data_IF_060624394384
#
_entry.id   IF_060624394384
#
_cell.length_a   1.000
_cell.length_b   1.000
_cell.length_c   1.000
_cell.angle_alpha   90.00
_cell.angle_beta   90.00
_cell.angle_gamma   90.00
#
_symmetry.space_group_name_H-M   'P 1'
#
loop_
_entity.id
_entity.type
_entity.pdbx_description
1 polymer ?
#
# COMPACT_ATOMS: atom_id res chain seq x y z
N UNK A 1 -25.45 23.47 -22.40
CA UNK A 1 -26.39 23.05 -22.00
C UNK A 1 -26.78 22.39 -20.45
N UNK A 2 -26.40 23.49 -19.39
CA UNK A 2 -26.27 22.91 -18.06
C UNK A 2 -28.02 22.37 -17.84
N UNK A 3 -27.86 21.20 -16.69
CA UNK A 3 -28.79 20.12 -16.08
C UNK A 3 -29.48 21.54 -15.43
N UNK A 4 -30.48 22.20 -15.61
CA UNK A 4 -31.35 22.75 -14.28
C UNK A 4 -31.58 21.62 -13.29
N UNK A 5 -31.10 21.13 -11.88
CA UNK A 5 -31.50 20.66 -11.26
C UNK A 5 -32.58 21.28 -10.64
N UNK A 6 -34.26 20.78 -10.62
CA UNK A 6 -34.87 21.30 -10.42
C UNK A 6 -35.07 20.85 -8.46
N UNK A 7 -34.79 21.99 -7.71
CA UNK A 7 -34.77 22.31 -6.00
C UNK A 7 -35.61 21.40 -5.47
N UNK A 8 -36.71 21.29 -6.22
CA UNK A 8 -38.32 20.56 -5.98
C UNK A 8 -38.30 19.04 -5.89
N UNK A 9 -37.49 18.21 -6.42
CA UNK A 9 -37.14 17.27 -7.10
C UNK A 9 -36.04 15.98 -6.26
N UNK A 10 -35.47 16.81 -5.20
CA UNK A 10 -34.53 16.05 -4.52
C UNK A 10 -35.50 15.37 -3.61
N UNK A 11 -35.48 13.70 -3.30
CA UNK A 11 -36.19 13.14 -2.42
C UNK A 11 -35.43 13.43 -1.04
N UNK A 12 -36.59 13.85 0.03
CA UNK A 12 -36.61 14.11 1.37
C UNK A 12 -35.22 13.14 1.83
N UNK A 13 -34.34 13.96 2.03
CA UNK A 13 -33.19 13.52 2.74
C UNK A 13 -33.30 12.72 4.32
N UNK A 14 -34.10 11.88 4.85
CA UNK A 14 -34.56 11.70 5.95
C UNK A 14 -33.64 11.29 6.58
N UNK A 15 -33.10 11.24 7.92
CA UNK A 15 -32.04 10.57 8.43
C UNK A 15 -31.85 9.27 8.77
N UNK A 16 -32.66 8.36 8.44
CA UNK A 16 -32.91 6.74 8.11
C UNK A 16 -32.03 6.85 6.56
N UNK A 17 -32.72 7.32 6.19
CA UNK A 17 -31.82 7.49 4.49
C UNK A 17 -30.63 7.83 4.74
N UNK A 18 -30.07 8.56 5.04
CA UNK A 18 -28.52 9.32 5.14
C UNK A 18 -27.96 7.95 5.97
N UNK A 19 -27.95 7.94 7.11
CA UNK A 19 -27.01 6.42 7.93
C UNK A 19 -27.32 5.57 7.22
N UNK A 20 -28.54 5.14 6.30
CA UNK A 20 -28.39 3.43 5.38
C UNK A 20 -27.55 4.19 3.95
N UNK A 21 -27.18 5.00 3.56
CA UNK A 21 -26.38 5.32 2.60
C UNK A 21 -25.15 5.58 3.51
N UNK A 22 -24.45 6.03 4.55
CA UNK A 22 -23.48 5.93 5.06
C UNK A 22 -23.50 4.62 5.45
N UNK A 23 -23.79 3.38 6.19
CA UNK A 23 -23.48 2.36 6.15
C UNK A 23 -22.97 1.46 4.79
N UNK A 24 -24.10 2.04 3.60
CA UNK A 24 -23.68 1.15 2.68
C UNK A 24 -22.26 1.88 2.23
N UNK A 25 -22.06 2.79 1.95
CA UNK A 25 -21.29 3.17 1.55
C UNK A 25 -19.76 3.04 2.42
N UNK A 26 -19.85 2.93 3.72
CA UNK A 26 -18.32 2.06 4.81
C UNK A 26 -18.66 1.10 4.58
N UNK A 27 -19.55 0.31 4.76
CA UNK A 27 -19.39 -1.47 4.23
C UNK A 27 -18.84 -1.58 3.21
N UNK A 28 -19.03 -0.86 1.42
CA UNK A 28 -18.41 -0.96 0.25
C UNK A 28 -16.96 -0.65 0.53
N UNK A 29 -16.55 0.39 0.97
CA UNK A 29 -15.22 0.82 1.85
C UNK A 29 -14.45 -0.63 2.53
N UNK A 30 -14.76 -1.21 3.13
CA UNK A 30 -14.54 -2.14 4.03
C UNK A 30 -14.39 -3.64 2.77
N UNK A 31 -15.50 -3.83 2.52
CA UNK A 31 -15.29 -5.31 1.15
C UNK A 31 -14.13 -4.49 0.00
N UNK A 32 -14.14 -3.54 -0.32
CA UNK A 32 -13.35 -3.09 -1.50
C UNK A 32 -11.61 -2.79 -0.62
N UNK A 33 -11.65 -2.77 0.08
CA UNK A 33 -10.34 -2.63 0.84
C UNK A 33 -9.87 -4.43 1.40
N UNK A 34 -10.82 -5.16 2.16
CA UNK A 34 -10.44 -6.36 1.75
C UNK A 34 -9.97 -7.72 0.83
N UNK A 35 -10.95 -6.93 -0.43
CA UNK A 35 -10.88 -7.46 -1.24
C UNK A 35 -9.33 -7.06 -2.27
N UNK A 36 -9.25 -6.37 -2.16
CA UNK A 36 -7.60 -5.64 -2.90
C UNK A 36 -6.65 -6.51 -1.67
N UNK A 37 -6.77 -6.21 -0.85
CA UNK A 37 -5.50 -6.86 0.32
C UNK A 37 -5.82 -8.43 0.22
N UNK A 38 -6.93 -9.26 -0.11
CA UNK A 38 -6.84 -10.46 -0.62
C UNK A 38 -6.31 -11.27 -2.11
N UNK A 39 -6.27 -9.99 -2.94
CA UNK A 39 -5.85 -10.03 -4.09
C UNK A 39 -4.17 -9.99 -3.78
N UNK A 40 -3.95 -9.14 -3.18
CA UNK A 40 -2.48 -9.00 -2.69
C UNK A 40 -1.62 -10.00 -2.09
N UNK A 41 -2.83 -10.23 -1.33
CA UNK A 41 -2.30 -12.04 0.02
C UNK A 41 -1.90 -12.75 -1.38
N UNK A 42 -3.03 -13.43 -1.84
CA UNK A 42 -2.59 -14.08 -2.92
C UNK A 42 -1.41 -14.41 -3.87
N UNK A 43 -1.44 -13.07 -4.88
CA UNK A 43 -0.18 -12.48 -5.48
C UNK A 43 1.42 -12.89 -4.67
N UNK A 44 1.09 -12.23 -3.54
CA UNK A 44 2.48 -12.59 -2.98
C UNK A 44 2.76 -13.96 -2.44
N UNK A 45 1.82 -14.42 -1.71
CA UNK A 45 2.26 -16.14 -1.50
C UNK A 45 2.58 -17.01 -2.78
N UNK A 46 2.31 -16.45 -3.58
CA UNK A 46 2.78 -17.47 -5.01
C UNK A 46 4.49 -17.13 -5.45
N UNK A 47 4.95 -15.97 -4.88
CA UNK A 47 6.56 -15.46 -4.68
C UNK A 47 7.20 -15.34 -3.87
N UNK A 48 7.10 -15.03 -2.70
CA UNK A 48 7.58 -14.82 -1.03
C UNK A 48 8.16 -16.35 -0.75
N UNK A 49 8.68 -17.43 -1.79
CA UNK A 49 8.90 -18.76 -1.44
C UNK A 49 10.27 -19.14 -1.85
N UNK A 50 11.29 -18.50 -1.85
CA UNK A 50 12.81 -18.64 -1.46
C UNK A 50 13.37 -18.56 0.24
N UNK A 51 12.64 -18.68 1.11
CA UNK A 51 13.46 -18.85 2.35
C UNK A 51 14.34 -20.10 2.49
N UNK A 52 15.62 -20.15 2.36
CA UNK A 52 16.83 -21.24 3.13
C UNK A 52 16.37 -22.07 3.43
N UNK A 53 16.37 -22.98 2.33
CA UNK A 53 16.78 -24.62 2.67
C UNK A 53 18.02 -25.00 2.06
N UNK A 54 19.12 -25.19 2.90
CA UNK A 54 20.64 -25.34 2.27
C UNK A 54 20.43 -27.06 3.16
N UNK A 55 20.03 -27.98 2.62
CA UNK A 55 20.60 -29.02 2.73
C UNK A 55 20.09 -30.06 1.54
N UNK A 56 21.54 -30.37 0.52
CA UNK A 56 21.66 -31.81 0.18
C UNK A 56 20.96 -31.94 -0.90
N UNK A 57 21.52 -31.31 -2.52
CA UNK A 57 21.01 -32.35 -3.55
C UNK A 57 20.63 -30.89 -4.59
N UNK A 58 21.15 -31.15 -5.92
CA UNK A 58 21.11 -30.49 -7.28
C UNK A 58 20.30 -30.03 -7.27
N UNK A 59 19.64 -28.47 -6.87
CA UNK A 59 18.53 -28.37 -7.23
C UNK A 59 19.52 -26.80 -7.97
N UNK A 60 19.45 -26.75 -9.70
CA UNK A 60 19.76 -25.54 -10.07
C UNK A 60 18.63 -24.65 -9.75
N UNK A 61 18.90 -23.70 -8.83
CA UNK A 61 18.22 -22.56 -8.11
C UNK A 61 18.41 -21.49 -9.80
N UNK A 62 17.02 -21.71 -10.57
CA UNK A 62 17.09 -20.50 -11.24
C UNK A 62 16.81 -18.98 -10.29
N UNK A 63 18.14 -18.80 -9.44
CA UNK A 63 18.40 -17.18 -8.96
C UNK A 63 17.51 -16.53 -10.10
N UNK A 64 16.32 -16.37 -10.01
CA UNK A 64 15.48 -15.00 -10.54
C UNK A 64 15.88 -13.96 -10.40
N UNK A 65 17.29 -13.48 -10.41
CA UNK A 65 18.01 -11.98 -10.86
C UNK A 65 16.80 -11.66 -10.78
N UNK A 66 16.13 -10.65 -9.51
CA UNK A 66 14.65 -9.54 -9.78
C UNK A 66 15.61 -8.33 -10.16
N UNK A 67 15.22 -8.07 -11.59
CA UNK A 67 15.78 -7.17 -12.58
C UNK A 67 15.07 -5.76 -12.15
N UNK A 68 15.95 -5.05 -11.74
CA UNK A 68 15.24 -3.71 -11.41
C UNK A 68 14.31 -3.10 -12.47
N UNK A 69 12.94 -2.52 -11.78
CA UNK A 69 11.83 -2.15 -12.25
C UNK A 69 11.26 -0.91 -12.11
N UNK A 70 10.94 -0.41 -13.05
CA UNK A 70 10.20 1.21 -12.72
C UNK A 70 8.93 1.24 -12.20
N UNK A 71 8.53 2.00 -11.92
CA UNK A 71 7.16 2.34 -10.88
C UNK A 71 6.39 2.70 -12.43
N UNK A 72 5.65 2.20 -12.98
CA UNK A 72 4.54 2.06 -13.87
C UNK A 72 3.13 2.62 -13.63
N UNK A 73 2.65 2.13 -12.06
CA UNK A 73 1.77 2.51 -11.40
C UNK A 73 1.84 3.25 -10.61
N UNK A 74 1.79 5.09 -10.64
CA UNK A 74 1.33 5.80 -9.59
C UNK A 74 0.40 6.19 -9.02
N UNK A 75 -0.90 5.57 -9.30
CA UNK A 75 -1.91 5.59 -8.41
C UNK A 75 -1.87 5.31 -7.13
N UNK A 76 -1.47 4.89 -6.40
CA UNK A 76 -0.78 4.63 -5.11
C UNK A 76 0.65 4.20 -4.55
N UNK A 77 1.10 3.99 -3.18
CA UNK A 77 1.99 3.39 -2.77
C UNK A 77 1.81 3.00 -1.21
N UNK A 78 2.66 1.46 -1.45
CA UNK A 78 2.61 0.61 -0.40
C UNK A 78 3.55 0.87 0.47
N UNK A 79 3.42 1.14 1.90
CA UNK A 79 4.08 1.84 2.87
C UNK A 79 4.70 0.17 4.04
N UNK A 80 5.90 0.09 3.92
CA UNK A 80 5.81 -1.18 5.18
C UNK A 80 6.22 -0.95 6.42
N UNK A 81 5.69 -1.38 7.32
CA UNK A 81 5.70 -1.07 8.60
C UNK A 81 7.48 -1.76 9.32
N UNK A 82 7.68 -3.11 8.94
CA UNK A 82 8.71 -4.17 8.45
C UNK A 82 8.78 -4.83 7.31
N UNK A 83 10.26 -5.38 7.33
CA UNK A 83 10.87 -6.00 6.37
C UNK A 83 10.19 -7.42 6.74
N UNK A 84 10.34 -7.69 7.99
CA UNK A 84 9.60 -9.23 8.56
C UNK A 84 7.77 -9.40 8.24
N UNK A 85 7.80 -10.61 8.27
CA UNK A 85 6.77 -11.01 8.14
C UNK A 85 6.01 -10.80 9.56
N UNK A 86 4.71 -10.18 9.89
CA UNK A 86 4.67 -10.56 11.54
C UNK A 86 3.87 -12.05 11.73
N UNK A 87 3.75 -11.94 13.46
CA UNK A 87 3.21 -14.01 13.38
C UNK A 87 1.94 -14.43 12.57
N UNK A 88 1.23 -13.49 12.00
CA UNK A 88 0.23 -14.19 11.06
C UNK A 88 1.16 -14.39 9.89
N UNK A 89 2.20 -14.20 9.50
CA UNK A 89 2.80 -14.84 7.99
C UNK A 89 2.89 -13.36 7.11
N UNK A 90 2.09 -12.51 7.88
CA UNK A 90 1.94 -11.30 6.37
C UNK A 90 2.73 -10.26 7.35
N UNK A 91 2.97 -9.66 5.82
CA UNK A 91 4.02 -8.34 6.03
C UNK A 91 2.73 -7.13 6.11
N UNK A 92 2.79 -6.42 7.58
CA UNK A 92 2.54 -5.11 7.61
C UNK A 92 3.02 -4.27 6.63
N UNK A 93 1.47 -3.55 6.41
CA UNK A 93 1.38 -1.84 5.07
C UNK A 93 0.37 -1.30 5.40
N UNK A 94 0.63 -0.06 4.83
CA UNK A 94 -0.26 0.91 4.87
C UNK A 94 -0.35 1.47 3.15
N UNK A 95 -1.29 1.12 3.24
CA UNK A 95 -1.27 1.95 1.51
C UNK A 95 -1.69 3.72 1.27
N UNK A 96 -0.84 4.36 0.14
CA UNK A 96 -1.58 5.98 0.49
C UNK A 96 -2.11 6.15 -1.13
N UNK A 97 -2.76 7.05 -1.16
CA UNK A 97 -3.07 7.30 -2.39
C UNK A 97 -3.00 8.95 -2.27
N UNK A 98 -2.47 9.77 -3.35
CA UNK A 98 -2.86 11.39 -3.23
C UNK A 98 -4.28 11.94 -3.97
N UNK A 99 -4.59 12.85 -4.06
CA UNK A 99 -5.73 13.39 -4.78
C UNK A 99 -5.42 14.27 -5.28
N UNK A 100 -5.15 14.99 -6.54
CA UNK A 100 -5.30 16.01 -7.01
C UNK A 100 -6.70 16.34 -7.88
N UNK A 101 -6.89 17.36 -7.46
CA UNK A 101 -8.33 18.00 -7.66
C UNK A 101 -8.65 18.21 -9.16
N UNK A 102 -7.50 18.56 -9.92
CA UNK A 102 -7.45 18.94 -11.29
C UNK A 102 -7.64 18.07 -12.28
N UNK A 103 -6.69 16.73 -11.74
CA UNK A 103 -6.62 15.57 -12.70
C UNK A 103 -7.34 14.66 -12.94
N UNK A 104 -8.35 15.31 -11.61
CA UNK A 104 -9.57 13.86 -10.93
C UNK A 104 -8.96 12.63 -10.80
N UNK A 105 -7.51 12.89 -9.88
CA UNK A 105 -6.80 11.30 -9.70
C UNK A 105 -5.25 11.99 -9.35
N UNK A 106 -5.00 11.89 -8.04
CA UNK A 106 -3.34 12.20 -7.99
C UNK A 106 -2.62 11.06 -8.04
N UNK A 107 -1.59 11.54 -8.41
CA UNK A 107 -0.11 10.67 -8.58
C UNK A 107 1.03 10.80 -7.69
N UNK A 108 1.61 9.39 -6.91
CA UNK A 108 2.25 9.35 -6.38
C UNK A 108 3.81 9.63 -6.92
N UNK A 109 3.95 10.87 -6.96
CA UNK A 109 5.82 11.29 -8.25
C UNK A 109 6.74 10.88 -7.23
N UNK A 110 6.22 10.75 -5.67
CA UNK A 110 7.76 10.55 -4.64
C UNK A 110 7.03 9.42 -3.42
N UNK A 111 7.33 8.45 -3.74
CA UNK A 111 6.63 7.08 -2.62
C UNK A 111 7.57 7.34 -1.71
N UNK A 112 8.95 7.77 -1.66
CA UNK A 112 9.98 7.63 -0.57
C UNK A 112 9.19 8.52 0.46
N UNK A 113 9.35 9.82 0.07
CA UNK A 113 8.60 11.00 0.90
C UNK A 113 7.36 10.76 1.64
N UNK A 114 6.28 10.55 0.75
CA UNK A 114 4.68 9.58 1.35
C UNK A 114 5.15 9.15 2.31
N UNK A 115 5.66 7.83 2.43
CA UNK A 115 6.13 6.49 3.08
C UNK A 115 7.03 7.71 4.36
N UNK A 116 7.93 8.21 4.17
CA UNK A 116 8.57 8.97 5.16
C UNK A 116 7.70 9.90 5.62
N UNK A 117 6.63 10.19 5.19
CA UNK A 117 5.41 11.41 6.31
C UNK A 117 4.77 10.70 6.63
N UNK A 118 4.46 9.31 6.67
CA UNK A 118 3.56 8.59 6.94
C UNK A 118 4.26 7.58 8.31
N UNK A 119 5.70 7.60 8.73
CA UNK A 119 6.50 7.05 9.77
C UNK A 119 6.21 8.31 10.92
N UNK A 120 6.65 9.38 10.28
CA UNK A 120 6.31 10.83 11.13
C UNK A 120 5.35 10.46 11.57
N UNK A 121 4.26 10.53 10.87
CA UNK A 121 2.78 10.53 11.09
C UNK A 121 2.18 9.67 11.99
N UNK A 122 3.06 8.74 12.94
CA UNK A 122 3.03 7.02 13.63
C UNK A 122 2.13 6.53 13.42
N UNK A 123 1.86 6.72 11.99
CA UNK A 123 1.19 5.34 11.48
C UNK A 123 1.28 3.84 11.45
N UNK A 124 2.68 3.47 11.73
CA UNK A 124 3.18 2.34 12.13
C UNK A 124 3.72 1.99 13.69
N UNK A 125 3.06 3.23 14.72
CA UNK A 125 3.54 2.80 15.94
C UNK A 125 2.03 1.72 16.50
N UNK A 126 2.48 0.72 17.58
CA UNK A 126 1.81 -0.30 17.62
C UNK A 126 0.45 0.26 18.56
N UNK A 127 0.80 1.79 19.22
CA UNK A 127 -0.64 2.20 19.65
C UNK A 127 -1.33 3.19 18.97
N UNK A 128 -0.77 3.07 17.29
CA UNK A 128 -2.10 3.82 16.71
C UNK A 128 -3.07 3.90 16.35
N UNK A 129 -4.18 4.70 17.13
CA UNK A 129 -5.46 4.81 16.65
C UNK A 129 -5.80 5.88 15.16
N UNK A 130 -5.97 5.10 14.17
CA UNK A 130 -7.07 5.86 13.37
C UNK A 130 -7.98 6.51 13.31
N UNK A 131 -8.70 6.26 14.59
CA UNK A 131 -9.58 7.54 15.18
C UNK A 131 -9.45 8.41 15.50
N UNK A 132 -7.99 8.36 16.18
CA UNK A 132 -7.54 9.77 16.85
C UNK A 132 -7.27 10.60 16.41
N UNK A 133 -7.92 12.10 16.60
CA UNK A 133 -7.93 13.70 16.16
C UNK A 133 -6.06 13.64 16.20
N UNK A 134 -4.93 12.76 17.07
CA UNK A 134 -3.68 13.59 17.79
C UNK A 134 -3.51 11.97 18.26
N UNK A 135 -2.13 11.72 16.95
CA UNK A 135 -1.32 10.68 17.21
C UNK A 135 0.14 10.99 17.57
N UNK A 136 0.92 10.15 18.63
CA UNK A 136 2.04 10.14 19.24
C UNK A 136 3.14 10.32 17.16
N UNK A 137 3.79 11.23 17.14
CA UNK A 137 4.81 11.02 16.18
C UNK A 137 5.45 9.44 15.95
N UNK A 138 5.89 8.83 15.07
CA UNK A 138 6.32 8.19 15.08
C UNK A 138 8.23 8.37 14.15
N UNK A 139 8.82 7.24 14.19
CA UNK A 139 9.91 6.78 14.01
C UNK A 139 10.46 6.24 12.60
N UNK A 140 11.01 7.56 11.96
CA UNK A 140 11.70 6.97 10.61
C UNK A 140 12.61 6.05 10.54
N UNK A 141 12.79 5.17 9.55
CA UNK A 141 13.22 3.87 9.85
C UNK A 141 14.81 4.48 9.18
N UNK A 142 16.02 4.52 9.53
CA UNK A 142 17.39 5.46 8.98
C UNK A 142 17.56 4.92 7.56
N UNK A 143 17.17 4.31 7.17
CA UNK A 143 17.36 3.37 5.95
C UNK A 143 15.85 2.98 5.35
N UNK A 144 15.44 3.32 4.29
CA UNK A 144 13.98 2.64 2.94
C UNK A 144 14.35 2.17 1.84
N UNK A 145 14.04 1.33 1.24
CA UNK A 145 14.29 1.56 -0.15
C UNK A 145 12.97 1.19 -1.07
N UNK A 146 13.22 2.00 -2.14
CA UNK A 146 12.15 1.53 -3.03
C UNK A 146 11.78 0.68 -3.94
N UNK A 147 11.00 -0.55 -3.93
CA UNK A 147 10.73 -1.53 -4.44
C UNK A 147 9.16 -1.62 -5.41
N UNK A 148 9.59 -2.32 -6.43
CA UNK A 148 8.08 -2.16 -7.44
C UNK A 148 7.35 -3.99 -7.18
N UNK A 149 6.07 -3.58 -7.09
CA UNK A 149 5.46 -4.92 -7.05
C UNK A 149 5.23 -5.42 -8.40
N UNK A 150 4.00 -6.59 -8.46
CA UNK A 150 4.42 -6.75 -9.70
C UNK A 150 3.17 -6.56 -10.61
N UNK A 151 1.99 -5.68 -10.09
CA UNK A 151 1.66 -4.50 -10.81
C UNK A 151 1.87 -3.26 -10.96
N UNK A 152 2.82 -3.12 -10.68
CA UNK A 152 4.21 -1.70 -11.34
C UNK A 152 4.14 -0.53 -10.07
N UNK A 153 3.21 -0.87 -9.21
CA UNK A 153 2.84 0.07 -8.06
C UNK A 153 4.05 -0.06 -6.91
N UNK A 154 4.77 1.22 -6.70
CA UNK A 154 5.50 1.49 -5.98
C UNK A 154 5.19 1.13 -4.46
N UNK A 155 6.15 0.40 -3.51
CA UNK A 155 6.54 -0.13 -2.16
C UNK A 155 7.42 0.42 -1.61
N UNK A 156 7.83 0.64 -0.47
CA UNK A 156 8.39 1.50 0.12
C UNK A 156 8.78 0.42 1.50
N UNK A 157 10.29 -0.38 1.63
CA UNK A 157 10.62 -1.37 2.17
C UNK A 157 11.74 -0.79 3.35
N UNK A 158 11.11 -0.65 4.99
CA UNK A 158 12.57 -0.26 5.93
C UNK A 158 13.68 -1.63 5.84
N UNK A 159 14.72 -0.97 5.42
CA UNK A 159 16.08 -2.06 5.44
C UNK A 159 17.31 -1.49 4.81
N UNK A 160 18.29 -2.82 5.10
CA UNK A 160 19.77 -1.70 3.96
C UNK A 160 19.40 -2.27 2.35
N UNK A 161 19.98 -1.59 1.42
CA UNK A 161 20.14 -2.49 0.21
C UNK A 161 20.19 -3.62 0.08
N UNK A 162 19.39 -3.84 -0.88
CA UNK A 162 18.56 -5.71 -1.16
C UNK A 162 17.70 -5.92 -0.52
N UNK A 163 16.70 -4.97 0.27
CA UNK A 163 15.98 -5.87 1.51
C UNK A 163 14.17 -6.12 0.26
N UNK A 164 14.41 -5.21 -1.15
CA UNK A 164 13.22 -5.62 -1.79
C UNK A 164 13.54 -7.39 -2.25
N UNK A 165 14.92 -7.97 -2.80
CA UNK A 165 14.91 -9.11 -2.85
C UNK A 165 14.17 -10.22 -1.56
N UNK A 166 14.64 -9.15 -0.19
CA UNK A 166 14.15 -10.36 0.54
C UNK A 166 12.98 -10.60 0.90
N UNK A 167 12.31 -9.35 0.50
CA UNK A 167 10.94 -9.84 0.54
C UNK A 167 10.06 -10.29 -0.47
N UNK A 168 10.79 -10.13 -1.72
CA UNK A 168 10.29 -10.95 -2.98
C UNK A 168 9.56 -9.75 -3.99
N UNK A 169 10.65 -8.44 -3.75
CA UNK A 169 10.38 -7.54 -4.64
C UNK A 169 11.31 -7.44 -5.52
N UNK A 170 10.89 -6.63 -7.04
CA UNK A 170 12.17 -5.93 -7.64
C UNK A 170 12.50 -4.62 -6.58
N UNK A 171 13.61 -4.52 -6.94
CA UNK A 171 14.09 -2.80 -6.85
C UNK A 171 13.88 -1.75 -8.01
N UNK A 172 13.67 -0.67 -7.25
CA UNK A 172 13.58 0.15 -8.31
C UNK A 172 14.48 0.56 -8.92
N UNK A 173 14.58 0.76 -10.72
CA UNK A 173 15.74 1.37 -11.18
C UNK A 173 15.23 2.97 -11.26
N UNK A 174 17.08 3.25 -10.87
CA UNK A 174 17.15 4.54 -11.13
C UNK A 174 16.81 5.11 -12.26
N UNK A 175 15.97 6.11 -12.27
CA UNK A 175 15.92 7.42 -12.88
C UNK A 175 17.10 8.49 -13.35
N UNK A 176 17.91 8.06 -14.30
CA UNK A 176 19.55 8.68 -14.66
C UNK A 176 19.17 9.98 -15.43
#
# INVERSE_FOLDING_TARGET
MTPTYDRDDMPEMTERRTDAIRDALMTQLRTDAEQRRQRIRRRFALWGGIGILAIGGVATAATAVVSAQQVTNKDGVYCFASAERGANGQYDMSGATMYDPESGGGRVENALELCRTMWRQGVFNEDHDPLSATGAPGKVPGQLQVCVMDDGTAAVVPGRPGVCQAVGLAPEKPTG
#
